data_IF_288787418611
#
_entry.id   IF_288787418611
#
_cell.length_a   1.000
_cell.length_b   1.000
_cell.length_c   1.000
_cell.angle_alpha   90.00
_cell.angle_beta   90.00
_cell.angle_gamma   90.00
#
_symmetry.space_group_name_H-M   'P 1'
#
loop_
_entity.id
_entity.type
_entity.pdbx_description
1 polymer ?
#
# COMPACT_ATOMS: atom_id res chain seq x y z
N UNK A 1 24.67 -12.94 -54.82
CA UNK A 1 24.48 -12.71 -53.20
C UNK A 1 24.81 -13.74 -52.53
N UNK A 2 25.91 -13.68 -52.22
CA UNK A 2 26.52 -14.34 -51.06
C UNK A 2 26.48 -13.83 -49.73
N UNK A 3 25.06 -14.60 -48.75
CA UNK A 3 24.60 -14.19 -47.96
C UNK A 3 26.06 -14.26 -46.75
N UNK A 4 26.39 -13.57 -46.26
CA UNK A 4 27.48 -13.75 -45.61
C UNK A 4 27.20 -14.54 -44.12
N UNK A 5 28.29 -15.78 -43.65
CA UNK A 5 27.94 -17.20 -42.63
C UNK A 5 27.32 -16.59 -41.48
N UNK A 6 27.83 -15.33 -40.89
CA UNK A 6 27.64 -14.18 -40.33
C UNK A 6 26.18 -14.41 -39.55
N UNK A 7 24.94 -14.25 -40.91
CA UNK A 7 23.66 -14.03 -40.35
C UNK A 7 23.04 -15.61 -40.41
N UNK A 8 23.94 -16.40 -40.85
CA UNK A 8 23.27 -17.65 -40.91
C UNK A 8 23.80 -18.32 -39.45
N UNK A 9 24.75 -17.79 -38.80
CA UNK A 9 24.97 -18.15 -37.44
C UNK A 9 24.01 -17.77 -36.30
N UNK A 10 24.00 -15.99 -36.57
CA UNK A 10 23.11 -15.67 -36.04
C UNK A 10 21.84 -16.11 -35.74
N UNK A 11 21.15 -16.37 -37.13
CA UNK A 11 19.78 -16.93 -36.74
C UNK A 11 19.64 -18.01 -36.41
N UNK A 12 20.78 -19.00 -36.49
CA UNK A 12 20.30 -20.35 -35.81
C UNK A 12 20.57 -20.19 -33.99
N UNK A 13 21.43 -19.40 -33.79
CA UNK A 13 21.38 -19.00 -32.25
C UNK A 13 20.58 -18.74 -31.67
N UNK A 14 19.40 -17.73 -32.49
CA UNK A 14 17.81 -17.18 -32.11
C UNK A 14 16.82 -18.35 -32.19
N UNK A 15 17.07 -19.00 -33.02
CA UNK A 15 16.18 -20.31 -33.20
C UNK A 15 16.44 -21.30 -31.95
N UNK A 16 17.70 -21.34 -31.75
CA UNK A 16 18.21 -22.10 -30.46
C UNK A 16 17.55 -21.49 -29.12
N UNK A 17 17.78 -20.60 -29.02
CA UNK A 17 17.47 -19.81 -28.18
C UNK A 17 15.63 -20.15 -27.64
N UNK A 18 14.56 -19.56 -29.04
CA UNK A 18 13.54 -19.49 -29.23
C UNK A 18 12.36 -21.11 -28.56
N UNK A 19 14.02 -22.13 -29.19
CA UNK A 19 13.42 -23.39 -28.92
C UNK A 19 13.83 -23.99 -27.51
N UNK A 20 14.60 -23.62 -26.77
CA UNK A 20 14.98 -23.91 -25.16
C UNK A 20 13.39 -22.82 -24.42
N UNK A 21 13.22 -21.82 -24.71
CA UNK A 21 11.84 -20.78 -24.58
C UNK A 21 10.60 -22.14 -24.63
N UNK A 22 10.53 -22.72 -25.61
CA UNK A 22 9.53 -23.22 -25.73
C UNK A 22 9.33 -24.76 -24.90
N UNK A 23 10.62 -25.41 -24.95
CA UNK A 23 10.46 -26.41 -24.14
C UNK A 23 10.41 -25.84 -22.46
N UNK A 24 10.63 -25.14 -22.42
CA UNK A 24 10.30 -24.19 -20.94
C UNK A 24 9.24 -23.90 -20.60
N UNK A 25 8.71 -23.25 -21.26
CA UNK A 25 7.08 -23.06 -21.19
C UNK A 25 6.07 -24.69 -21.14
N UNK A 26 6.65 -25.65 -22.16
CA UNK A 26 6.09 -26.70 -21.80
C UNK A 26 6.42 -27.84 -20.56
N UNK A 27 7.15 -27.22 -19.84
CA UNK A 27 7.41 -28.04 -18.69
C UNK A 27 6.90 -27.22 -17.21
N UNK A 28 6.76 -26.11 -17.75
CA UNK A 28 5.68 -24.88 -17.02
C UNK A 28 4.35 -25.18 -17.10
N UNK A 29 3.69 -25.74 -18.30
CA UNK A 29 2.47 -26.11 -18.38
C UNK A 29 2.47 -27.14 -18.10
N UNK A 30 3.18 -28.67 -17.60
CA UNK A 30 2.73 -29.47 -17.13
C UNK A 30 2.86 -29.53 -15.40
N UNK A 31 3.55 -28.04 -14.74
CA UNK A 31 3.66 -28.56 -13.56
C UNK A 31 2.61 -27.79 -12.99
N UNK A 32 1.81 -26.93 -14.23
CA UNK A 32 0.33 -26.10 -13.92
C UNK A 32 -0.68 -27.25 -13.87
N UNK A 33 -0.82 -28.20 -14.94
CA UNK A 33 -1.13 -29.35 -14.71
C UNK A 33 -1.89 -30.01 -13.14
N UNK A 34 -0.24 -30.53 -12.42
CA UNK A 34 0.14 -31.34 -11.78
C UNK A 34 -0.70 -30.39 -10.60
N UNK A 35 -0.55 -29.34 -10.85
CA UNK A 35 -0.91 -28.64 -9.67
C UNK A 35 -2.59 -28.37 -9.50
N UNK A 36 -3.05 -28.09 -10.67
CA UNK A 36 -4.93 -28.19 -11.06
C UNK A 36 -5.37 -29.48 -10.43
N UNK A 37 -4.55 -30.54 -10.81
CA UNK A 37 -4.66 -32.28 -10.47
C UNK A 37 -4.96 -32.33 -8.69
N UNK A 38 -3.95 -31.29 -8.08
CA UNK A 38 -3.80 -31.63 -6.86
C UNK A 38 -4.72 -30.99 -6.46
N UNK A 39 -5.37 -29.22 -6.50
CA UNK A 39 -6.73 -28.56 -6.32
C UNK A 39 -7.82 -29.13 -6.33
N UNK A 40 -7.68 -30.19 -7.80
CA UNK A 40 -9.38 -30.52 -8.10
C UNK A 40 -9.40 -32.10 -7.22
N UNK A 41 -8.12 -32.78 -6.38
CA UNK A 41 -8.44 -33.12 -5.64
C UNK A 41 -8.81 -32.99 -4.35
N UNK A 42 -8.45 -31.68 -3.60
CA UNK A 42 -8.69 -31.35 -1.95
C UNK A 42 -10.18 -30.72 -2.62
N UNK A 43 -10.66 -30.22 -3.54
CA UNK A 43 -12.25 -30.08 -3.86
C UNK A 43 -13.31 -31.30 -3.66
N UNK A 44 -12.97 -32.10 -4.17
CA UNK A 44 -13.74 -33.36 -3.92
C UNK A 44 -13.96 -33.87 -2.80
N UNK A 45 -12.85 -33.70 -1.85
CA UNK A 45 -12.48 -34.26 -0.62
C UNK A 45 -13.42 -33.13 0.22
N UNK A 46 -13.19 -31.73 0.18
CA UNK A 46 -14.35 -30.65 0.66
C UNK A 46 -15.56 -31.08 0.68
N UNK A 47 -15.89 -31.18 -0.81
CA UNK A 47 -17.44 -31.54 -1.00
C UNK A 47 -17.51 -32.69 -0.65
N UNK A 48 -17.05 -33.47 0.01
CA UNK A 48 -17.69 -34.94 0.07
C UNK A 48 -17.86 -34.41 1.34
N UNK A 49 -16.75 -33.56 2.43
CA UNK A 49 -17.38 -33.69 3.76
C UNK A 49 -18.33 -32.38 4.30
N UNK A 50 -18.71 -31.98 2.75
CA UNK A 50 -19.99 -30.77 3.28
C UNK A 50 -21.42 -31.17 2.89
N UNK A 51 -21.38 -32.84 1.87
CA UNK A 51 -22.72 -33.33 1.66
C UNK A 51 -22.84 -34.01 3.28
N UNK A 52 -21.90 -34.10 3.85
CA UNK A 52 -22.38 -34.81 5.25
C UNK A 52 -22.82 -34.66 6.24
N UNK A 53 -22.99 -32.85 6.15
CA UNK A 53 -22.93 -31.96 7.07
C UNK A 53 -24.42 -31.01 6.66
N UNK A 54 -25.21 -31.29 6.04
CA UNK A 54 -26.52 -30.28 6.10
C UNK A 54 -27.70 -31.29 5.53
N UNK A 55 -28.72 -31.28 6.44
CA UNK A 55 -29.91 -31.80 6.83
C UNK A 55 -30.68 -30.21 6.83
N UNK A 56 -31.73 -30.58 5.95
CA UNK A 56 -32.85 -29.19 4.87
C UNK A 56 -33.13 -28.40 5.86
N UNK A 57 -33.57 -26.89 5.75
CA UNK A 57 -34.66 -26.17 6.31
C UNK A 57 -34.94 -24.74 5.13
N UNK A 58 -35.80 -24.33 4.51
CA UNK A 58 -36.38 -23.14 3.81
C UNK A 58 -37.60 -22.60 4.45
N UNK A 59 -37.79 -21.29 4.63
CA UNK A 59 -39.13 -20.72 3.77
C UNK A 59 -39.29 -19.62 3.58
N UNK A 60 -40.33 -19.47 2.34
CA UNK A 60 -40.89 -18.42 1.60
C UNK A 60 -41.58 -17.02 2.22
N UNK A 61 -41.99 -16.37 1.18
CA UNK A 61 -41.97 -14.93 1.73
C UNK A 61 -43.20 -14.54 1.48
N UNK A 62 -44.34 -13.32 1.62
CA UNK A 62 -45.08 -12.66 1.43
C UNK A 62 -45.98 -11.91 3.28
N UNK A 63 -46.85 -10.78 3.04
CA UNK A 63 -46.53 -9.55 2.64
C UNK A 63 -46.98 -8.61 4.15
N UNK A 64 -46.30 -6.98 3.61
CA UNK A 64 -47.14 -6.16 4.52
C UNK A 64 -47.57 -5.64 6.40
N UNK A 65 -46.93 -5.50 6.87
CA UNK A 65 -47.24 -4.37 8.20
C UNK A 65 -46.54 -3.36 8.61
N UNK A 66 -46.98 -2.12 8.45
CA UNK A 66 -46.55 -0.95 8.75
C UNK A 66 -47.14 0.07 10.06
N UNK A 67 -45.82 -0.49 11.24
CA UNK A 67 -45.74 0.45 11.79
C UNK A 67 -44.31 -0.04 13.11
N UNK A 68 -44.81 -1.30 13.20
CA UNK A 68 -43.61 -1.88 14.19
C UNK A 68 -42.37 -2.37 13.02
N UNK A 69 -42.37 -2.13 11.80
CA UNK A 69 -41.27 -2.14 11.13
C UNK A 69 -40.27 -1.53 11.34
N UNK A 70 -41.06 0.13 11.67
CA UNK A 70 -39.58 1.01 11.96
C UNK A 70 -38.64 1.06 12.80
N UNK A 71 -39.57 0.74 14.67
CA UNK A 71 -38.84 0.86 15.49
C UNK A 71 -37.68 -0.45 15.29
N UNK A 72 -39.00 -1.74 14.60
CA UNK A 72 -38.23 -3.07 14.48
C UNK A 72 -36.64 -3.00 13.53
N UNK A 73 -36.86 -1.98 12.67
CA UNK A 73 -35.61 -1.65 11.65
C UNK A 73 -34.45 -0.64 12.68
N UNK A 74 -35.18 -0.03 13.66
CA UNK A 74 -34.43 0.72 14.07
C UNK A 74 -33.32 -0.19 15.15
N UNK A 75 -34.42 -1.21 15.74
CA UNK A 75 -33.67 -2.22 16.81
C UNK A 75 -32.68 -3.09 15.57
N UNK A 76 -32.71 -3.07 14.56
CA UNK A 76 -31.77 -4.03 14.04
C UNK A 76 -31.13 -3.44 13.14
N UNK A 77 -30.98 -2.24 13.13
CA UNK A 77 -30.03 -1.51 12.38
C UNK A 77 -28.51 -1.06 13.86
N UNK A 78 -29.64 -0.38 14.23
CA UNK A 78 -28.45 -0.72 16.03
C UNK A 78 -28.01 -2.24 15.98
N UNK A 79 -28.55 -3.30 16.48
CA UNK A 79 -27.89 -4.49 16.16
C UNK A 79 -26.73 -4.88 15.08
N UNK A 80 -27.14 -4.40 13.94
CA UNK A 80 -25.77 -4.92 13.10
C UNK A 80 -24.47 -4.06 13.31
N UNK A 81 -24.93 -2.66 13.69
CA UNK A 81 -23.76 -1.39 13.67
C UNK A 81 -22.98 -2.10 14.64
N UNK A 82 -23.53 -2.52 16.25
CA UNK A 82 -23.19 -3.17 17.21
C UNK A 82 -22.12 -4.48 16.86
N UNK A 83 -22.75 -5.64 16.15
CA UNK A 83 -21.94 -6.52 15.47
C UNK A 83 -21.13 -6.18 14.74
N UNK A 84 -21.18 -5.20 14.03
CA UNK A 84 -19.70 -4.95 13.10
C UNK A 84 -18.51 -4.10 13.92
N UNK A 85 -19.10 -3.47 14.78
CA UNK A 85 -18.17 -2.83 15.46
C UNK A 85 -17.63 -3.58 16.13
N UNK A 86 -17.67 -4.69 17.13
CA UNK A 86 -17.59 -5.72 17.91
C UNK A 86 -16.49 -6.97 16.84
N UNK A 87 -17.45 -6.70 16.01
CA UNK A 87 -16.08 -7.63 14.52
C UNK A 87 -14.76 -7.29 14.98
N UNK A 88 -14.40 -5.81 14.86
CA UNK A 88 -13.66 -4.84 14.42
C UNK A 88 -12.82 -5.04 15.39
N UNK A 89 -13.03 -4.85 16.90
CA UNK A 89 -12.81 -4.26 18.21
C UNK A 89 -12.34 -5.08 18.96
N UNK A 90 -12.84 -6.46 18.93
CA UNK A 90 -12.74 -8.08 19.57
C UNK A 90 -13.77 -7.78 21.04
N UNK A 91 -14.79 -7.33 21.16
CA UNK A 91 -15.85 -6.81 22.48
C UNK A 91 -15.74 -5.41 23.16
N UNK A 92 -14.81 -4.73 22.47
CA UNK A 92 -15.11 -3.24 23.22
C UNK A 92 -16.52 -2.93 22.96
N UNK A 93 -16.85 -2.11 24.04
CA UNK A 93 -18.65 -1.87 23.80
C UNK A 93 -18.27 -0.31 23.15
N UNK A 94 -19.18 0.11 22.16
CA UNK A 94 -19.15 0.98 21.80
C UNK A 94 -19.65 2.44 22.84
N UNK A 95 -18.51 2.85 23.58
CA UNK A 95 -18.86 3.87 24.21
C UNK A 95 -18.67 5.33 23.53
N UNK A 96 -19.59 6.32 24.01
CA UNK A 96 -19.89 7.57 23.23
C UNK A 96 -18.56 8.36 23.16
N UNK A 97 -17.42 8.06 23.63
CA UNK A 97 -16.60 8.92 23.92
C UNK A 97 -15.78 8.23 22.63
N UNK A 98 -15.42 9.35 21.65
CA UNK A 98 -15.27 9.58 20.40
C UNK A 98 -13.12 9.25 20.85
N UNK A 99 -12.92 7.78 20.18
CA UNK A 99 -11.61 7.75 20.61
C UNK A 99 -10.56 8.27 19.29
N UNK A 100 -9.78 9.35 19.70
CA UNK A 100 -9.12 10.50 18.58
C UNK A 100 -8.44 9.60 17.63
N UNK A 101 -7.76 8.50 18.58
CA UNK A 101 -6.58 7.48 17.65
C UNK A 101 -7.51 6.78 17.36
N UNK A 102 -8.90 5.83 17.06
CA UNK A 102 -9.15 4.90 16.27
C UNK A 102 -9.38 4.79 14.98
N UNK A 103 -8.95 3.95 13.95
CA UNK A 103 -9.05 3.31 12.52
C UNK A 103 -10.41 4.09 12.07
N UNK A 104 -10.29 4.62 11.01
CA UNK A 104 -11.43 5.52 10.21
C UNK A 104 -12.88 4.63 10.36
N UNK A 105 -12.70 2.81 10.39
CA UNK A 105 -13.69 2.39 10.08
C UNK A 105 -14.37 2.34 11.36
N UNK A 106 -13.75 2.36 12.51
CA UNK A 106 -14.64 2.41 14.04
C UNK A 106 -15.06 3.61 14.09
N UNK A 107 -14.85 4.97 13.80
CA UNK A 107 -15.26 5.91 14.26
C UNK A 107 -16.47 5.99 13.55
N UNK A 108 -16.55 5.86 11.98
CA UNK A 108 -17.35 5.80 11.11
C UNK A 108 -18.98 5.05 11.56
N UNK A 109 -18.13 4.13 12.38
CA UNK A 109 -19.16 2.67 12.61
C UNK A 109 -20.18 3.25 14.62
N UNK A 110 -18.95 4.06 15.54
CA UNK A 110 -19.30 5.15 16.37
C UNK A 110 -20.58 5.39 15.68
N UNK A 111 -20.17 6.64 15.21
CA UNK A 111 -20.85 8.13 14.53
C UNK A 111 -22.17 7.41 14.36
N UNK A 112 -22.32 6.45 13.20
CA UNK A 112 -23.40 5.73 12.96
C UNK A 112 -24.23 5.17 13.60
N UNK A 113 -23.66 4.76 15.14
CA UNK A 113 -24.29 3.98 16.42
C UNK A 113 -25.24 5.51 17.05
N UNK A 114 -23.94 6.29 17.11
CA UNK A 114 -24.59 7.64 17.85
C UNK A 114 -25.70 8.17 17.20
N UNK A 115 -25.81 8.35 15.90
CA UNK A 115 -26.87 8.83 15.37
C UNK A 115 -28.16 8.00 15.39
N UNK A 116 -27.81 6.58 14.99
CA UNK A 116 -29.01 6.02 14.91
C UNK A 116 -29.89 6.10 16.43
N UNK A 117 -29.11 5.69 17.72
CA UNK A 117 -29.52 6.29 19.09
C UNK A 117 -29.97 7.53 19.49
N UNK A 118 -29.56 8.47 18.65
CA UNK A 118 -30.28 10.11 18.64
C UNK A 118 -31.57 9.78 17.99
N UNK A 119 -31.88 9.07 16.72
CA UNK A 119 -33.23 8.72 16.12
C UNK A 119 -33.96 8.09 16.99
N UNK A 120 -33.35 7.16 17.59
CA UNK A 120 -34.71 5.96 18.24
C UNK A 120 -34.74 6.75 19.50
N UNK A 121 -33.90 7.66 20.33
CA UNK A 121 -34.61 8.71 21.37
C UNK A 121 -35.63 9.46 21.19
N UNK A 122 -35.48 10.30 19.68
CA UNK A 122 -36.23 11.60 19.32
C UNK A 122 -37.67 10.53 18.74
N UNK A 123 -37.93 9.43 18.53
CA UNK A 123 -38.87 8.86 18.05
C UNK A 123 -39.85 8.54 19.30
N UNK A 124 -40.71 8.95 19.27
CA UNK A 124 -41.91 8.34 20.84
C UNK A 124 -43.11 7.52 20.02
N UNK A 125 -43.76 6.69 20.44
CA UNK A 125 -44.93 6.06 19.42
C UNK A 125 -45.77 6.40 20.96
N UNK A 126 -46.83 6.93 20.03
CA UNK A 126 -48.44 7.17 20.95
C UNK A 126 -49.38 6.37 19.93
N UNK A 127 -49.83 5.35 20.23
CA UNK A 127 -50.31 4.11 19.88
C UNK A 127 -49.74 3.87 18.44
N UNK A 128 -50.13 3.29 17.36
CA UNK A 128 -49.42 3.27 15.87
C UNK A 128 -48.96 4.41 14.97
N UNK A 129 -48.81 5.20 15.27
CA UNK A 129 -48.29 6.56 14.64
C UNK A 129 -46.70 6.90 15.36
N UNK A 130 -45.58 7.02 15.01
CA UNK A 130 -44.58 7.51 15.67
C UNK A 130 -44.98 9.27 15.18
N UNK A 131 -44.20 9.43 16.30
CA UNK A 131 -44.15 10.99 16.87
C UNK A 131 -42.61 10.98 16.70
N UNK A 132 -42.33 12.16 16.15
CA UNK A 132 -40.61 12.55 16.10
C UNK A 132 -40.51 13.78 16.74
N UNK A 133 -39.73 14.03 17.93
CA UNK A 133 -39.10 14.96 19.01
C UNK A 133 -38.42 15.63 17.99
N UNK A 134 -38.43 16.61 17.24
CA UNK A 134 -37.70 17.38 16.33
C UNK A 134 -36.30 18.35 16.79
N UNK A 135 -37.13 18.46 18.26
CA UNK A 135 -35.73 19.52 19.26
C UNK A 135 -35.47 19.11 19.92
N UNK A 136 -35.66 17.44 20.44
CA UNK A 136 -34.46 16.69 21.25
C UNK A 136 -33.73 15.78 20.28
N UNK A 137 -34.34 15.86 18.85
CA UNK A 137 -32.92 15.48 17.67
C UNK A 137 -32.17 16.63 17.40
N UNK A 138 -32.24 17.97 17.01
CA UNK A 138 -31.86 18.78 16.79
C UNK A 138 -30.64 19.10 17.96
N UNK A 139 -30.98 18.72 19.45
CA UNK A 139 -30.03 19.31 20.37
C UNK A 139 -29.18 17.95 20.69
N UNK A 140 -28.94 16.85 20.35
CA UNK A 140 -28.54 15.81 20.23
C UNK A 140 -27.74 15.71 19.05
N UNK A 141 -27.57 16.21 17.89
CA UNK A 141 -27.61 16.17 16.74
C UNK A 141 -26.17 17.58 16.95
N UNK A 142 -26.81 18.91 17.30
CA UNK A 142 -25.84 19.65 17.72
C UNK A 142 -24.64 19.67 18.48
N UNK A 143 -25.26 18.47 19.68
CA UNK A 143 -23.96 17.76 20.44
C UNK A 143 -22.85 17.46 19.68
N UNK A 144 -23.61 16.43 18.73
CA UNK A 144 -22.32 15.37 18.00
C UNK A 144 -21.63 16.44 16.86
N UNK A 145 -21.75 17.65 16.50
CA UNK A 145 -21.09 18.85 15.62
C UNK A 145 -20.17 19.35 16.18
N UNK A 146 -20.36 19.83 17.53
CA UNK A 146 -20.02 20.53 18.84
C UNK A 146 -18.78 19.76 18.77
N UNK A 147 -18.87 18.06 19.25
CA UNK A 147 -17.68 17.64 19.55
C UNK A 147 -16.46 17.45 18.81
N UNK A 148 -16.48 17.60 17.30
CA UNK A 148 -15.80 17.66 15.94
C UNK A 148 -15.24 19.02 15.77
N UNK A 149 -15.97 19.87 16.56
CA UNK A 149 -14.94 21.21 15.75
C UNK A 149 -13.96 21.83 17.21
N UNK A 150 -12.86 20.91 17.28
CA UNK A 150 -11.70 21.39 18.03
C UNK A 150 -10.65 21.90 17.36
N UNK A 151 -11.60 23.28 16.91
CA UNK A 151 -11.15 24.78 15.66
C UNK A 151 -9.50 25.24 16.67
N UNK A 152 -9.31 25.14 17.61
CA UNK A 152 -8.27 25.36 18.59
C UNK A 152 -7.01 24.55 17.97
N UNK A 153 -6.93 23.28 18.22
CA UNK A 153 -5.99 22.34 17.69
C UNK A 153 -5.80 22.66 16.62
N UNK A 154 -6.92 21.98 15.51
CA UNK A 154 -6.80 22.87 13.67
C UNK A 154 -5.83 24.61 13.44
N UNK A 155 -6.24 24.97 14.38
CA UNK A 155 -5.40 26.53 14.13
C UNK A 155 -4.09 26.32 14.85
N UNK A 156 -3.75 26.30 15.64
CA UNK A 156 -2.23 25.70 16.32
C UNK A 156 -1.47 24.57 15.05
N UNK A 157 -2.05 23.66 14.93
CA UNK A 157 -1.47 22.74 13.78
C UNK A 157 -1.26 23.59 12.32
N UNK A 158 -2.33 24.56 11.71
CA UNK A 158 -1.56 25.34 11.04
C UNK A 158 -0.94 26.42 10.98
N UNK A 159 -0.86 26.89 12.21
CA UNK A 159 0.46 28.12 12.87
C UNK A 159 1.81 27.13 12.99
N UNK A 160 1.21 26.16 13.38
CA UNK A 160 3.11 25.16 13.12
C UNK A 160 3.58 24.75 11.87
N UNK A 161 2.24 24.32 10.80
CA UNK A 161 2.84 24.20 9.91
C UNK A 161 3.02 25.73 8.89
N UNK A 162 2.78 26.59 9.28
CA UNK A 162 3.12 28.12 8.67
C UNK A 162 4.75 28.17 8.79
N UNK A 163 5.00 27.92 10.38
CA UNK A 163 6.55 28.29 10.75
C UNK A 163 7.11 27.06 9.94
N UNK A 164 6.34 25.91 9.57
CA UNK A 164 7.85 24.98 9.09
C UNK A 164 7.97 25.52 8.00
N UNK A 165 7.06 25.92 7.08
CA UNK A 165 7.25 26.21 5.79
C UNK A 165 8.01 27.20 5.62
N UNK A 166 7.83 28.38 6.55
CA UNK A 166 8.58 29.68 6.61
C UNK A 166 10.00 29.10 7.20
N UNK A 167 10.46 28.63 7.80
CA UNK A 167 11.59 27.72 7.77
C UNK A 167 12.36 27.30 7.08
N UNK A 168 12.10 26.02 5.86
CA UNK A 168 12.10 25.51 4.91
C UNK A 168 12.16 26.31 3.83
N UNK A 169 11.57 27.46 3.83
CA UNK A 169 11.67 28.51 2.67
C UNK A 169 13.13 29.16 3.02
N UNK A 170 13.87 29.53 4.67
CA UNK A 170 14.93 29.77 4.89
C UNK A 170 16.11 29.27 4.67
N UNK A 171 15.52 27.59 4.42
CA UNK A 171 16.95 27.05 4.35
C UNK A 171 17.35 26.79 2.69
N UNK A 172 16.11 26.93 2.08
CA UNK A 172 15.32 26.53 0.90
C UNK A 172 16.67 28.18 0.23
N UNK A 173 16.39 29.47 0.65
CA UNK A 173 17.56 30.18 0.42
C UNK A 173 18.61 30.21 0.77
N UNK A 174 19.19 29.86 1.90
CA UNK A 174 20.44 29.38 2.41
C UNK A 174 21.27 28.46 2.09
N UNK A 175 20.48 27.09 0.96
CA UNK A 175 20.75 26.21 0.21
C UNK A 175 21.90 26.59 -1.19
N UNK A 176 20.92 27.36 -1.92
CA UNK A 176 21.10 28.86 -2.65
C UNK A 176 22.22 29.61 -2.77
N UNK A 177 22.22 30.03 -1.79
CA UNK A 177 23.19 31.28 -1.32
C UNK A 177 24.45 30.07 -0.99
N UNK A 178 24.60 29.00 -0.05
CA UNK A 178 25.56 28.15 -0.25
C UNK A 178 26.19 27.90 -1.42
N UNK A 179 25.29 26.92 -2.35
CA UNK A 179 25.39 26.90 -3.74
C UNK A 179 25.63 27.73 -4.82
N UNK A 180 25.80 28.85 -4.44
CA UNK A 180 26.89 30.39 -5.49
C UNK A 180 28.04 30.42 -4.72
N UNK A 181 28.26 30.64 -3.37
CA UNK A 181 29.17 30.26 -3.02
C UNK A 181 30.05 28.93 -3.53
N UNK A 182 29.47 27.92 -3.20
CA UNK A 182 30.22 26.97 -3.84
C UNK A 182 30.79 26.98 -5.34
N UNK A 183 29.52 27.17 -6.24
CA UNK A 183 30.26 27.35 -7.89
C UNK A 183 31.45 28.65 -7.77
N UNK A 184 31.00 29.41 -6.77
CA UNK A 184 32.26 30.82 -7.10
C UNK A 184 33.47 30.34 -6.47
N UNK A 185 33.51 29.41 -5.37
CA UNK A 185 34.56 28.73 -4.94
C UNK A 185 35.40 27.83 -5.56
N UNK A 186 34.74 27.36 -6.42
CA UNK A 186 34.82 26.00 -7.84
C UNK A 186 35.58 27.01 -8.89
N UNK A 187 35.06 28.23 -9.21
CA UNK A 187 35.80 28.92 -10.53
C UNK A 187 37.20 29.65 -10.06
N UNK A 188 36.89 30.06 -8.65
CA UNK A 188 38.14 30.43 -8.20
C UNK A 188 39.06 29.40 -7.96
N UNK A 189 39.07 28.25 -7.49
CA UNK A 189 39.66 27.08 -7.30
C UNK A 189 40.58 26.39 -8.99
N UNK A 190 39.82 26.33 -9.81
CA UNK A 190 39.91 26.61 -11.25
C UNK A 190 40.87 27.79 -11.98
N UNK A 191 40.87 28.62 -11.63
CA UNK A 191 41.50 29.88 -11.89
C UNK A 191 42.93 29.50 -10.84
N UNK A 192 42.76 29.28 -9.58
CA UNK A 192 44.12 28.81 -8.74
C UNK A 192 44.73 27.70 -9.39
N UNK A 193 44.29 26.56 -9.82
CA UNK A 193 44.51 25.88 -10.72
C UNK A 193 45.58 26.21 -12.19
N UNK A 194 44.66 26.75 -12.82
CA UNK A 194 45.35 27.36 -14.11
C UNK A 194 46.84 28.27 -13.81
N UNK A 195 46.48 28.95 -12.60
CA UNK A 195 47.81 29.93 -12.35
C UNK A 195 49.11 28.83 -11.77
N UNK A 196 48.73 27.98 -11.33
CA UNK A 196 49.44 27.44 -10.64
C UNK A 196 50.16 26.16 -11.55
N UNK A 197 49.31 25.89 -12.89
CA UNK A 197 49.71 24.75 -14.31
C UNK A 197 50.56 25.72 -14.71
N UNK A 198 50.38 27.36 -14.89
CA UNK A 198 51.03 28.42 -15.61
C UNK A 198 52.86 28.40 -14.77
N UNK A 199 52.48 28.18 -13.75
CA UNK A 199 53.67 28.68 -12.76
C UNK A 199 54.50 27.00 -12.68
N UNK A 200 53.90 26.33 -12.97
CA UNK A 200 54.66 24.84 -12.74
C UNK A 200 55.44 24.50 -14.16
N UNK A 201 55.43 25.48 -15.36
CA UNK A 201 56.58 25.63 -16.27
C UNK A 201 58.08 25.92 -15.83
N UNK A 202 57.90 26.75 -14.31
CA UNK A 202 59.19 27.25 -14.00
C UNK A 202 60.05 25.97 -12.65
N UNK A 203 59.42 25.37 -12.63
CA UNK A 203 59.79 24.25 -11.66
C UNK A 203 60.94 23.14 -12.24
N UNK A 204 61.49 22.80 -11.21
CA UNK A 204 62.83 21.81 -11.77
C UNK A 204 62.11 20.49 -11.83
N UNK A 205 61.10 19.93 -11.23
CA UNK A 205 60.30 18.90 -11.30
C UNK A 205 59.14 18.78 -11.68
N UNK A 206 58.92 19.68 -12.70
CA UNK A 206 57.34 19.53 -14.00
C UNK A 206 56.85 18.28 -13.64
N UNK A 207 57.46 17.25 -14.12
CA UNK A 207 56.52 16.30 -14.38
C UNK A 207 56.04 15.44 -12.77
N UNK A 208 56.54 15.71 -11.97
CA UNK A 208 55.81 15.19 -10.82
C UNK A 208 55.49 16.04 -10.02
N UNK A 209 55.39 17.72 -10.00
CA UNK A 209 54.47 18.64 -9.67
C UNK A 209 53.00 18.67 -10.68
N UNK A 210 53.32 18.20 -12.09
CA UNK A 210 51.86 18.67 -13.02
C UNK A 210 51.27 17.19 -12.66
N UNK A 211 51.69 16.21 -12.07
CA UNK A 211 50.92 14.50 -12.00
C UNK A 211 50.23 14.70 -10.05
N UNK A 212 50.77 15.23 -9.23
CA UNK A 212 50.43 16.12 -8.02
C UNK A 212 49.32 16.97 -7.89
N UNK A 213 49.10 17.86 -8.79
CA UNK A 213 48.48 19.07 -9.50
C UNK A 213 47.41 18.25 -10.29
N UNK A 214 47.38 17.43 -10.72
CA UNK A 214 46.20 16.51 -11.87
C UNK A 214 45.76 15.64 -11.02
N UNK A 215 46.35 14.80 -9.75
CA UNK A 215 45.83 14.42 -8.80
C UNK A 215 44.59 14.78 -7.86
N UNK A 216 45.09 16.21 -7.61
CA UNK A 216 44.23 16.94 -6.78
C UNK A 216 43.12 17.41 -7.59
N UNK A 217 43.67 18.06 -8.91
CA UNK A 217 42.16 18.42 -9.71
C UNK A 217 41.07 16.84 -9.81
N UNK A 218 41.64 15.84 -9.73
CA UNK A 218 40.52 14.56 -10.02
C UNK A 218 40.12 14.50 -8.45
N UNK A 219 40.31 14.57 -7.68
CA UNK A 219 40.08 14.26 -6.23
C UNK A 219 38.84 15.28 -6.44
N UNK A 220 39.39 16.59 -6.29
CA UNK A 220 38.47 17.93 -6.62
C UNK A 220 36.96 17.19 -7.07
N UNK A 221 37.27 17.33 -8.21
CA UNK A 221 36.13 17.02 -9.54
C UNK A 221 35.29 15.89 -8.99
N UNK A 222 36.11 14.58 -8.91
CA UNK A 222 35.48 13.84 -8.06
C UNK A 222 34.05 13.95 -6.71
N UNK A 223 34.77 14.50 -5.34
CA UNK A 223 33.96 15.47 -4.92
C UNK A 223 32.73 16.08 -5.28
N UNK A 224 32.86 16.92 -6.25
CA UNK A 224 32.03 17.72 -6.65
C UNK A 224 31.32 16.93 -7.37
N UNK A 225 31.41 15.85 -8.50
CA UNK A 225 30.36 14.89 -9.30
C UNK A 225 29.35 13.80 -7.88
N UNK A 226 30.14 13.52 -6.66
CA UNK A 226 29.39 12.96 -5.46
C UNK A 226 28.65 13.94 -5.37
N UNK A 227 28.62 14.66 -4.69
CA UNK A 227 27.26 16.21 -4.78
C UNK A 227 26.51 15.97 -5.57
N UNK A 228 26.75 16.25 -6.88
CA UNK A 228 25.53 16.27 -7.88
C UNK A 228 25.06 15.10 -8.36
N UNK A 229 25.28 13.71 -7.61
CA UNK A 229 25.59 12.73 -7.95
C UNK A 229 23.88 11.92 -6.89
N UNK A 230 24.22 12.82 -5.63
CA UNK A 230 23.30 12.88 -4.49
C UNK A 230 22.04 13.75 -4.80
N UNK A 231 22.32 14.85 -5.24
CA UNK A 231 20.99 15.52 -6.18
C UNK A 231 20.06 14.93 -6.89
N UNK A 232 20.71 14.12 -7.71
CA UNK A 232 19.87 13.65 -9.02
C UNK A 232 19.45 12.32 -8.43
N UNK A 233 19.56 11.61 -7.26
CA UNK A 233 18.94 10.62 -6.46
C UNK A 233 18.45 11.13 -5.25
N UNK A 234 18.26 12.19 -4.89
CA UNK A 234 17.01 12.92 -4.22
C UNK A 234 15.78 13.38 -5.26
N UNK A 235 15.78 13.51 -6.64
CA UNK A 235 15.49 14.81 -7.12
C UNK A 235 14.41 13.42 -8.07
N UNK A 236 14.83 11.94 -8.55
CA UNK A 236 14.25 11.14 -9.40
C UNK A 236 13.59 9.90 -7.99
N UNK A 237 13.41 10.38 -6.95
CA UNK A 237 12.69 9.18 -6.25
C UNK A 237 12.42 9.99 -4.58
N UNK A 238 10.87 10.79 -5.11
CA UNK A 238 10.55 11.65 -3.81
C UNK A 238 10.25 10.55 -2.72
N UNK A 239 10.29 9.29 -2.60
CA UNK A 239 10.00 8.48 -1.69
C UNK A 239 10.82 8.28 -0.64
N UNK A 240 12.49 8.60 -1.42
CA UNK A 240 13.71 8.59 -0.10
C UNK A 240 13.38 10.00 0.67
N UNK A 241 12.75 11.17 0.48
CA UNK A 241 12.62 12.38 0.91
C UNK A 241 11.50 12.07 1.98
N UNK A 242 10.42 11.19 1.73
CA UNK A 242 9.53 11.04 2.65
C UNK A 242 9.89 10.16 3.80
N UNK A 243 10.90 9.34 3.45
CA UNK A 243 11.99 8.32 4.75
C UNK A 243 12.52 8.93 5.59
N UNK A 244 13.69 9.87 5.08
CA UNK A 244 14.40 10.50 5.89
C UNK A 244 13.72 11.65 6.77
N UNK A 245 12.80 12.29 6.02
CA UNK A 245 11.55 13.42 6.81
C UNK A 245 11.09 12.60 7.96
N UNK A 246 10.50 11.04 7.56
CA UNK A 246 9.98 10.09 8.52
C UNK A 246 10.30 10.17 9.81
N UNK A 247 11.98 9.51 9.23
CA UNK A 247 12.68 9.36 11.02
C UNK A 247 13.08 10.35 11.31
N UNK A 248 12.55 11.24 11.46
CA UNK A 248 12.94 12.28 12.49
C UNK A 248 11.20 12.43 13.57
N UNK A 249 10.54 11.88 12.59
CA UNK A 249 8.81 12.47 12.76
C UNK A 249 8.09 11.13 13.36
N UNK A 250 9.02 9.78 13.85
CA UNK A 250 8.66 8.71 14.37
C UNK A 250 9.33 8.68 15.86
N UNK A 251 9.89 9.30 16.34
CA UNK A 251 10.22 9.62 17.85
C UNK A 251 10.79 10.90 18.46
N UNK A 252 9.40 11.20 19.24
CA UNK A 252 10.02 12.61 19.61
C UNK A 252 11.30 12.54 20.71
N UNK A 253 11.21 11.23 21.17
CA UNK A 253 12.65 11.21 22.33
C UNK A 253 14.14 11.37 21.30
N UNK A 254 14.21 10.93 20.55
CA UNK A 254 15.53 10.84 19.49
C UNK A 254 15.59 12.38 18.38
N UNK A 255 14.73 13.06 18.46
CA UNK A 255 15.29 14.33 18.06
C UNK A 255 15.31 15.37 19.49
N UNK A 256 14.76 15.02 20.39
CA UNK A 256 15.17 15.79 21.39
C UNK A 256 16.86 15.67 21.51
N UNK A 257 17.28 14.12 21.53
CA UNK A 257 18.33 14.06 22.06
C UNK A 257 19.05 14.20 21.15
N UNK A 258 19.12 14.31 19.86
CA UNK A 258 19.59 15.16 18.81
C UNK A 258 20.30 16.39 19.10
N UNK A 259 19.04 17.22 19.69
CA UNK A 259 19.09 18.74 19.99
C UNK A 259 20.40 18.92 21.37
N UNK A 260 20.07 17.61 22.06
CA UNK A 260 21.02 18.15 23.24
C UNK A 260 22.58 17.94 22.85
N UNK A 261 22.77 16.91 21.78
CA UNK A 261 23.94 16.08 21.48
C UNK A 261 24.98 17.87 20.90
N UNK A 262 24.07 18.34 20.45
CA UNK A 262 24.09 19.71 19.05
C UNK A 262 24.63 20.79 20.04
N UNK A 263 23.71 20.70 21.10
CA UNK A 263 23.62 22.09 22.05
C UNK A 263 25.23 21.53 23.14
N UNK A 264 25.14 20.38 23.39
CA UNK A 264 26.87 19.93 24.05
C UNK A 264 27.98 20.33 23.31
N UNK A 265 27.49 20.08 21.56
CA UNK A 265 29.10 19.45 20.89
C UNK A 265 29.41 21.70 20.49
N UNK A 266 28.33 22.56 20.50
CA UNK A 266 28.47 24.31 20.35
C UNK A 266 28.87 24.64 22.01
N UNK A 267 28.78 24.16 22.81
CA UNK A 267 29.44 24.41 24.26
C UNK A 267 30.68 23.80 24.06
N UNK A 268 30.56 22.83 24.04
CA UNK A 268 32.24 22.13 23.85
C UNK A 268 33.37 23.37 23.21
N UNK A 269 32.92 23.73 21.47
CA UNK A 269 33.51 24.58 20.89
C UNK A 269 33.89 25.83 21.64
N UNK A 270 32.93 26.31 22.53
CA UNK A 270 33.26 27.36 23.03
C UNK A 270 34.12 27.32 23.99
N UNK A 271 34.38 26.22 25.16
CA UNK A 271 34.73 26.03 25.95
C UNK A 271 36.63 25.92 25.27
N UNK A 272 36.74 24.95 23.74
CA UNK A 272 38.16 25.00 23.27
C UNK A 272 38.75 25.94 23.24
N UNK A 273 37.61 26.86 22.61
CA UNK A 273 37.97 27.99 21.61
C UNK A 273 38.39 29.42 23.49
N UNK A 274 37.77 29.10 24.30
CA UNK A 274 37.91 29.85 25.19
C UNK A 274 39.55 29.31 25.88
N UNK A 275 40.02 27.99 26.31
CA UNK A 275 41.00 27.87 26.68
C UNK A 275 42.61 27.78 25.39
N UNK A 276 41.94 27.87 24.40
CA UNK A 276 42.79 28.15 23.19
C UNK A 276 43.29 29.85 23.80
N UNK A 277 42.21 30.71 23.53
CA UNK A 277 42.61 31.80 24.03
C UNK A 277 43.04 32.15 25.68
N UNK A 278 43.00 31.28 26.39
CA UNK A 278 43.91 31.44 27.48
C UNK A 278 45.59 31.18 27.42
N UNK A 279 45.68 29.86 27.07
CA UNK A 279 46.63 29.31 26.42
C UNK A 279 47.80 30.21 25.76
N UNK A 280 47.42 31.08 25.01
CA UNK A 280 47.63 32.07 24.13
C UNK A 280 47.71 33.53 24.89
N UNK A 281 47.43 34.24 25.84
CA UNK A 281 47.04 34.66 26.75
C UNK A 281 48.15 34.87 28.13
N UNK A 282 48.58 33.61 28.16
CA UNK A 282 49.96 32.96 29.59
C UNK A 282 51.12 33.18 29.17
N UNK A 283 51.36 34.07 29.98
CA UNK A 283 52.59 34.95 29.61
C UNK A 283 54.08 34.41 30.77
N UNK A 284 53.21 33.52 31.75
CA UNK A 284 54.55 32.96 32.60
C UNK A 284 54.64 31.67 32.87
N UNK A 285 55.32 30.88 33.37
CA UNK A 285 55.68 29.50 33.14
C UNK A 285 54.55 28.53 34.15
N UNK A 286 53.71 29.02 35.33
CA UNK A 286 53.07 28.77 36.32
C UNK A 286 51.67 28.93 35.81
N UNK A 287 51.12 30.02 34.80
CA UNK A 287 49.99 29.93 33.89
C UNK A 287 49.78 29.29 33.08
N UNK A 288 51.09 29.13 31.97
CA UNK A 288 51.20 27.90 31.36
C UNK A 288 50.90 26.21 31.61
N UNK A 289 51.23 26.12 33.32
CA UNK A 289 51.50 24.94 33.77
C UNK A 289 49.58 24.66 34.37
N UNK A 290 49.60 25.85 35.13
CA UNK A 290 47.64 25.74 35.58
C UNK A 290 46.87 25.60 34.10
N UNK A 291 47.16 25.95 33.00
CA UNK A 291 46.42 25.54 32.09
C UNK A 291 46.60 24.61 30.59
N UNK A 292 47.72 24.06 31.39
CA UNK A 292 47.72 22.45 30.75
C UNK A 292 47.64 21.73 31.74
N UNK A 293 47.12 21.73 33.18
CA UNK A 293 46.25 20.71 34.04
C UNK A 293 45.06 20.84 33.56
N UNK A 294 44.57 22.39 33.13
CA UNK A 294 42.99 22.77 33.54
C UNK A 294 42.80 21.67 31.72
N UNK A 295 43.60 21.88 30.99
CA UNK A 295 43.74 21.15 29.15
C UNK A 295 43.23 19.76 29.96
N UNK A 296 44.38 19.16 30.35
CA UNK A 296 44.33 18.09 30.64
C UNK A 296 43.06 17.54 31.30
N UNK A 297 42.51 17.85 31.91
CA UNK A 297 41.47 17.75 32.98
C UNK A 297 39.90 17.68 32.03
N UNK A 298 39.65 18.72 31.20
CA UNK A 298 38.89 18.58 30.08
C UNK A 298 39.21 17.67 29.33
N UNK A 299 40.13 17.40 28.45
CA UNK A 299 40.58 16.06 27.77
C UNK A 299 39.70 14.99 28.01
N UNK A 300 40.17 14.60 29.60
CA UNK A 300 39.82 13.99 30.01
C UNK A 300 38.41 13.82 30.40
N UNK A 301 37.89 14.45 30.45
CA UNK A 301 36.11 14.87 30.24
C UNK A 301 35.72 14.96 28.86
N UNK A 302 36.11 15.32 28.20
CA UNK A 302 35.74 14.91 26.78
C UNK A 302 35.89 13.17 26.20
N UNK A 303 36.98 12.68 26.38
CA UNK A 303 36.96 11.35 26.22
C UNK A 303 35.93 10.57 26.91
N UNK A 304 35.45 10.78 28.13
CA UNK A 304 34.36 9.85 29.05
C UNK A 304 32.67 10.65 27.81
N UNK A 305 32.60 11.70 27.71
CA UNK A 305 31.52 12.34 26.90
C UNK A 305 31.51 11.37 25.13
N UNK A 306 32.90 11.21 25.00
CA UNK A 306 33.21 10.38 23.49
C UNK A 306 33.10 8.62 23.59
N UNK A 307 32.67 8.75 24.75
CA UNK A 307 32.96 6.97 25.18
C UNK A 307 31.21 6.74 25.09
N UNK A 308 30.69 7.57 26.04
CA UNK A 308 29.48 8.38 26.60
C UNK A 308 28.40 8.31 24.97
N UNK A 309 28.62 9.06 24.29
CA UNK A 309 28.25 8.93 23.04
C UNK A 309 28.19 7.82 21.77
N UNK A 310 29.38 7.44 21.67
CA UNK A 310 29.50 6.22 21.53
C UNK A 310 28.91 4.56 22.24
N UNK A 311 28.04 5.04 22.77
CA UNK A 311 27.38 3.87 23.70
C UNK A 311 25.81 4.30 22.82
N UNK A 312 25.81 5.81 23.25
CA UNK A 312 24.05 6.08 22.86
C UNK A 312 24.00 5.82 21.11
N UNK A 313 25.05 6.10 20.49
CA UNK A 313 24.91 5.57 18.68
C UNK A 313 24.74 4.23 18.99
N UNK A 314 25.21 3.28 19.48
CA UNK A 314 25.18 1.91 19.34
C UNK A 314 23.81 1.64 19.80
N UNK A 315 23.29 2.15 20.87
CA UNK A 315 21.90 2.08 21.14
C UNK A 315 20.79 2.41 20.26
N UNK A 316 20.66 3.69 19.60
CA UNK A 316 20.10 3.96 18.61
C UNK A 316 20.45 3.50 17.02
N UNK A 317 21.46 2.49 17.19
CA UNK A 317 21.49 1.54 16.07
C UNK A 317 21.48 0.50 16.15
N UNK A 318 21.07 -0.15 17.34
CA UNK A 318 20.41 -1.33 17.56
C UNK A 318 18.77 -1.14 17.50
N UNK A 319 18.35 0.29 18.05
CA UNK A 319 16.98 0.32 18.16
C UNK A 319 16.49 0.77 16.54
N UNK A 320 17.28 1.48 15.73
CA UNK A 320 16.98 1.59 14.24
C UNK A 320 16.70 0.18 13.55
N UNK A 321 17.64 -0.72 13.70
CA UNK A 321 17.78 -2.17 13.59
C UNK A 321 16.75 -3.26 13.90
N UNK A 322 16.37 -2.83 15.29
CA UNK A 322 14.69 -3.63 15.89
C UNK A 322 13.59 -2.95 14.89
N UNK A 323 13.96 -1.72 14.97
CA UNK A 323 12.30 -1.14 13.94
C UNK A 323 12.24 -1.65 12.42
N UNK A 324 13.36 -1.51 12.28
CA UNK A 324 13.44 -2.10 10.76
C UNK A 324 12.81 -3.82 10.62
N UNK A 325 13.28 -4.05 11.82
CA UNK A 325 12.96 -5.59 11.80
C UNK A 325 11.59 -5.77 11.96
N UNK A 326 10.97 -4.97 12.75
CA UNK A 326 9.62 -4.39 12.92
C UNK A 326 8.70 -4.40 11.75
N UNK A 327 9.52 -3.22 10.65
CA UNK A 327 9.02 -3.06 9.55
C UNK A 327 8.73 -4.10 8.75
N UNK A 328 9.69 -4.94 8.57
CA UNK A 328 9.83 -5.79 7.56
C UNK A 328 8.77 -7.21 8.21
N UNK A 329 8.73 -7.39 9.21
CA UNK A 329 7.37 -8.22 9.75
C UNK A 329 6.33 -7.45 9.29
N UNK A 330 5.94 -6.26 9.74
CA UNK A 330 4.58 -5.66 8.97
C UNK A 330 3.91 -5.40 7.60
N UNK A 331 5.34 -5.20 6.43
CA UNK A 331 5.68 -5.42 5.33
C UNK A 331 4.85 -6.92 4.90
N UNK A 332 5.56 -8.41 5.82
CA UNK A 332 5.09 -9.53 5.66
C UNK A 332 3.81 -9.36 6.19
N UNK A 333 2.97 -9.26 7.15
CA UNK A 333 1.78 -9.46 7.31
C UNK A 333 1.03 -8.76 6.58
N UNK A 334 1.67 -7.54 5.74
CA UNK A 334 0.59 -6.71 4.15
C UNK A 334 0.07 -7.57 3.44
N UNK A 335 1.40 -8.18 2.75
CA UNK A 335 1.42 -8.86 1.71
C UNK A 335 0.79 -10.37 1.73
N UNK A 336 0.49 -11.11 3.12
CA UNK A 336 -0.44 -12.01 3.59
C UNK A 336 -1.71 -10.98 3.57
N UNK A 337 -1.86 -10.13 3.89
CA UNK A 337 -3.18 -9.46 3.77
C UNK A 337 -3.70 -9.20 2.67
N UNK A 338 -2.81 -8.96 1.69
CA UNK A 338 -3.17 -8.93 0.25
C UNK A 338 -3.78 -9.96 -0.39
N UNK A 339 -2.91 -10.94 -0.14
CA UNK A 339 -3.17 -12.25 -0.32
C UNK A 339 -4.32 -12.94 0.09
N UNK A 340 -4.53 -12.73 1.26
CA UNK A 340 -6.45 -13.01 1.45
C UNK A 340 -7.19 -11.93 1.11
N UNK A 341 -6.94 -11.17 0.96
CA UNK A 341 -8.15 -9.72 0.24
C UNK A 341 -8.36 -10.45 -1.25
N UNK A 342 -7.41 -10.81 -1.96
CA UNK A 342 -7.57 -11.11 -3.46
C UNK A 342 -8.31 -12.62 -3.65
N UNK A 343 -7.79 -13.56 -2.53
CA UNK A 343 -8.40 -14.77 -2.77
C UNK A 343 -9.93 -14.61 -2.25
N UNK A 344 -10.45 -13.85 -1.13
CA UNK A 344 -11.77 -13.24 -0.92
C UNK A 344 -12.89 -12.39 -1.87
N UNK A 345 -12.17 -12.10 -2.85
CA UNK A 345 -12.42 -11.14 -4.26
C UNK A 345 -13.07 -12.17 -5.16
N UNK A 346 -11.84 -13.26 -5.47
CA UNK A 346 -12.04 -14.29 -6.31
C UNK A 346 -13.03 -15.08 -6.11
N UNK A 347 -13.46 -15.24 -4.25
CA UNK A 347 -14.48 -15.97 -4.08
C UNK A 347 -15.69 -15.40 -3.87
N UNK A 348 -15.81 -14.14 -4.08
CA UNK A 348 -17.07 -13.32 -4.66
C UNK A 348 -16.97 -13.35 -5.55
N UNK A 349 -16.62 -13.01 -6.29
CA UNK A 349 -16.91 -13.16 -7.80
C UNK A 349 -17.03 -14.66 -8.33
N UNK A 350 -16.66 -15.68 -7.91
CA UNK A 350 -17.16 -17.07 -8.28
C UNK A 350 -18.29 -17.10 -7.53
N UNK A 351 -18.71 -16.57 -6.84
CA UNK A 351 -19.95 -16.78 -5.77
C UNK A 351 -21.08 -15.96 -6.69
N UNK A 352 -20.99 -14.61 -6.96
CA UNK A 352 -21.83 -13.88 -8.16
C UNK A 352 -21.90 -14.71 -9.50
N UNK A 353 -21.18 -15.63 -10.00
CA UNK A 353 -21.31 -16.32 -11.29
C UNK A 353 -21.80 -17.44 -11.13
N UNK A 354 -21.72 -18.24 -10.30
CA UNK A 354 -22.67 -19.70 -9.25
C UNK A 354 -23.87 -19.05 -8.56
N UNK A 355 -24.35 -17.67 -8.22
CA UNK A 355 -25.64 -17.31 -8.54
C UNK A 355 -26.17 -16.82 -9.41
N UNK A 356 -25.93 -16.55 -10.51
CA UNK A 356 -26.11 -15.86 -11.91
C UNK A 356 -26.52 -17.27 -12.52
N UNK A 357 -25.62 -18.58 -12.51
CA UNK A 357 -25.65 -19.39 -13.26
C UNK A 357 -26.78 -20.38 -12.81
N UNK A 358 -27.57 -20.28 -11.67
CA UNK A 358 -28.24 -21.04 -10.95
C UNK A 358 -29.43 -20.24 -10.90
N UNK A 359 -29.58 -18.91 -11.33
CA UNK A 359 -30.89 -18.35 -11.70
C UNK A 359 -31.27 -18.85 -13.17
N UNK A 360 -29.81 -18.69 -13.91
CA UNK A 360 -30.26 -18.95 -15.25
C UNK A 360 -30.67 -20.74 -15.75
N UNK A 361 -30.15 -21.06 -14.69
CA UNK A 361 -30.48 -23.02 -14.67
C UNK A 361 -32.71 -22.73 -14.38
N UNK A 362 -32.43 -21.82 -13.47
CA UNK A 362 -33.59 -22.01 -12.76
C UNK A 362 -34.74 -21.50 -13.42
N UNK A 363 -34.50 -20.34 -14.17
CA UNK A 363 -35.19 -20.12 -15.40
C UNK A 363 -35.92 -21.26 -16.06
N UNK A 364 -34.97 -21.58 -16.88
CA UNK A 364 -34.74 -22.72 -17.98
C UNK A 364 -35.44 -24.10 -17.38
N UNK A 365 -35.36 -24.48 -16.26
CA UNK A 365 -36.36 -25.14 -15.43
C UNK A 365 -37.84 -24.98 -15.89
N UNK A 366 -37.94 -23.78 -15.07
CA UNK A 366 -39.16 -23.04 -15.48
C UNK A 366 -40.17 -22.99 -17.16
N UNK A 367 -39.20 -22.77 -18.09
CA UNK A 367 -39.32 -22.69 -19.15
C UNK A 367 -39.81 -24.10 -19.58
N UNK A 368 -38.74 -25.30 -19.16
CA UNK A 368 -39.38 -26.28 -19.90
C UNK A 368 -40.34 -27.34 -18.81
N UNK A 369 -40.83 -26.61 -17.42
CA UNK A 369 -42.00 -26.88 -17.01
C UNK A 369 -43.24 -27.03 -17.61
N UNK A 370 -43.04 -25.04 -17.55
CA UNK A 370 -44.10 -25.05 -18.80
C UNK A 370 -44.48 -25.50 -19.97
N UNK A 371 -43.23 -25.95 -20.43
CA UNK A 371 -43.37 -26.78 -22.17
C UNK A 371 -43.80 -27.98 -21.86
N UNK A 372 -43.28 -28.85 -20.62
CA UNK A 372 -44.17 -30.39 -20.36
C UNK A 372 -45.57 -29.89 -20.21
N UNK A 373 -46.00 -28.86 -18.96
CA UNK A 373 -47.69 -28.59 -18.91
C UNK A 373 -48.14 -28.43 -20.16
N UNK A 374 -47.47 -27.58 -21.07
CA UNK A 374 -48.39 -27.64 -22.58
C UNK A 374 -48.81 -28.66 -23.42
N UNK A 375 -47.16 -29.55 -23.49
CA UNK A 375 -47.30 -30.98 -23.80
C UNK A 375 -48.73 -32.02 -23.50
N UNK A 376 -48.21 -31.77 -21.84
CA UNK A 376 -49.34 -32.65 -21.03
C UNK A 376 -51.13 -32.42 -21.72
N UNK A 377 -51.13 -31.04 -21.64
CA UNK A 377 -52.01 -30.23 -21.86
C UNK A 377 -53.01 -30.55 -23.29
N UNK A 378 -51.61 -30.89 -24.94
CA UNK A 378 -51.84 -31.53 -25.82
C UNK A 378 -52.35 -32.64 -25.66
N UNK A 379 -51.39 -33.27 -25.21
CA UNK A 379 -51.38 -34.82 -25.05
C UNK A 379 -52.89 -35.34 -24.41
N UNK A 380 -53.61 -34.50 -23.16
CA UNK A 380 -54.91 -34.57 -22.79
C UNK A 380 -56.22 -34.03 -23.56
N UNK A 381 -55.74 -33.21 -24.22
CA UNK A 381 -57.04 -32.21 -25.29
C UNK A 381 -56.85 -33.37 -26.63
N UNK A 382 -56.36 -34.39 -26.97
CA UNK A 382 -56.43 -35.01 -28.33
C UNK A 382 -56.19 -36.62 -27.84
N UNK A 383 -57.05 -37.30 -27.65
CA UNK A 383 -57.60 -38.69 -27.26
C UNK A 383 -57.25 -39.34 -28.80
N UNK A 384 -56.82 -38.73 -29.83
CA UNK A 384 -57.09 -39.82 -31.28
C UNK A 384 -55.52 -40.02 -31.67
N UNK A 385 -54.54 -39.64 -30.47
CA UNK A 385 -52.74 -40.35 -31.16
C UNK A 385 -52.70 -41.47 -30.71
N UNK A 386 -53.63 -42.26 -30.61
CA UNK A 386 -53.23 -43.80 -30.00
C UNK A 386 -53.41 -44.53 -31.84
N UNK A 387 -53.78 -43.67 -33.05
CA UNK A 387 -53.78 -44.16 -34.05
C UNK A 387 -52.22 -43.89 -34.82
N UNK A 388 -51.89 -45.17 -35.20
CA UNK A 388 -50.36 -45.33 -35.72
C UNK A 388 -50.12 -44.62 -36.60
N UNK A 389 -50.86 -43.76 -37.28
CA UNK A 389 -50.59 -42.84 -38.81
C UNK A 389 -50.01 -42.07 -38.38
N UNK A 390 -50.97 -40.92 -37.26
CA UNK A 390 -50.49 -39.97 -36.95
C UNK A 390 -48.62 -39.69 -36.50
N UNK A 391 -48.52 -41.03 -35.53
CA UNK A 391 -47.16 -41.31 -35.45
C UNK A 391 -45.98 -41.30 -36.53
N UNK A 392 -46.39 -42.33 -37.17
CA UNK A 392 -45.36 -42.57 -38.27
C UNK A 392 -45.70 -41.23 -39.72
N UNK A 393 -46.68 -40.49 -39.47
CA UNK A 393 -46.05 -38.78 -40.25
C UNK A 393 -45.40 -38.31 -39.91
N UNK A 394 -45.40 -38.51 -37.95
CA UNK A 394 -44.50 -37.28 -37.44
C UNK A 394 -43.15 -38.09 -37.48
N UNK A 395 -43.01 -39.24 -37.36
CA UNK A 395 -41.35 -39.95 -37.48
C UNK A 395 -41.31 -39.85 -38.93
N UNK A 396 -41.76 -39.79 -40.16
CA UNK A 396 -41.22 -39.34 -41.43
C UNK A 396 -40.97 -38.11 -41.72
N UNK A 397 -41.57 -37.40 -40.98
CA UNK A 397 -41.16 -35.78 -41.11
C UNK A 397 -39.87 -35.45 -40.25
N UNK A 398 -39.69 -36.39 -39.16
CA UNK A 398 -38.56 -36.45 -38.04
C UNK A 398 -37.44 -37.01 -39.28
N UNK A 399 -37.88 -37.89 -40.14
CA UNK A 399 -36.13 -38.34 -40.61
C UNK A 399 -36.42 -37.37 -41.89
N UNK A 400 -37.36 -36.40 -42.50
CA UNK A 400 -36.92 -35.37 -43.55
C UNK A 400 -36.35 -34.51 -42.55
N UNK A 401 -36.58 -34.21 -41.15
CA UNK A 401 -35.84 -32.95 -40.81
C UNK A 401 -34.61 -33.05 -40.40
N UNK A 402 -34.15 -34.84 -39.91
CA UNK A 402 -32.53 -35.06 -39.89
C UNK A 402 -32.12 -35.37 -41.21
N UNK A 403 -32.36 -35.05 -42.08
CA UNK A 403 -31.49 -35.74 -43.59
C UNK A 403 -31.58 -33.93 -44.03
N UNK A 404 -32.36 -33.00 -43.54
CA UNK A 404 -32.05 -31.73 -44.04
C UNK A 404 -30.97 -31.37 -42.79
N UNK A 405 -30.83 -31.74 -42.02
CA UNK A 405 -29.77 -31.09 -40.95
C UNK A 405 -28.42 -31.83 -41.22
N UNK A 406 -28.42 -33.20 -41.61
CA UNK A 406 -26.97 -33.41 -42.29
C UNK A 406 -26.70 -33.08 -43.47
N UNK A 407 -27.70 -32.79 -44.14
CA UNK A 407 -27.15 -31.89 -45.30
C UNK A 407 -26.79 -30.28 -45.11
N UNK A 408 -27.00 -29.72 -44.09
CA UNK A 408 -26.93 -28.01 -43.88
C UNK A 408 -25.62 -28.78 -43.22
N UNK A 409 -25.11 -29.75 -42.33
CA UNK A 409 -23.99 -29.82 -41.97
C UNK A 409 -23.22 -30.28 -42.58
N UNK A 410 -22.97 -31.29 -43.81
CA UNK A 410 -22.47 -30.99 -44.88
C UNK A 410 -22.03 -29.77 -45.48
N UNK A 411 -22.85 -28.70 -45.72
CA UNK A 411 -22.57 -27.33 -46.34
C UNK A 411 -21.75 -26.50 -45.64
N UNK A 412 -21.93 -26.91 -44.27
CA UNK A 412 -21.22 -26.05 -43.48
C UNK A 412 -19.80 -26.63 -43.28
N UNK A 413 -19.83 -27.68 -43.20
CA UNK A 413 -18.26 -28.17 -43.38
C UNK A 413 -17.63 -28.10 -44.81
N UNK A 414 -18.52 -28.21 -45.87
CA UNK A 414 -17.82 -27.89 -47.16
C UNK A 414 -17.40 -26.55 -47.05
N UNK A 415 -18.68 -25.96 -46.41
CA UNK A 415 -17.78 -24.26 -46.51
C UNK A 415 -16.81 -23.88 -45.40
N UNK A 416 -16.53 -25.03 -44.06
CA UNK A 416 -15.33 -25.02 -42.92
C UNK A 416 -13.97 -25.22 -44.10
N UNK A 417 -14.02 -26.15 -44.91
CA UNK A 417 -13.22 -26.54 -45.41
C UNK A 417 -12.64 -25.52 -46.89
N UNK A 418 -13.20 -24.77 -47.09
CA UNK A 418 -12.75 -23.98 -48.09
C UNK A 418 -12.43 -22.53 -48.08
N UNK A 419 -12.33 -22.26 -46.63
CA UNK A 419 -11.06 -21.29 -45.80
C UNK A 419 -9.66 -22.37 -45.43
#
# INVERSE_FOLDING_TARGET
MQVSNYILVAALEVYLLLMLLCVFLLLYLRNQRKLIHRQQGKLRELLAHQNKLAPSSHPTPAPAQKANHYREHLARQLEITRLQYQGITGNSEITAAQMPDAPMMQKILALRHQFLTAEESAVSFEGDKPIVHWDSLEQQLAHLLAAQTDTDALETELANCKKRIENLEKFKQLFFDLEQQWQEAQENAQDYYQQLSDMAESVEDKAYFTDLLDRYHNVYHDVHQGMLTGRQTLEKNPAVLYQTVRATRTDPTIANEIIKLRNVAVDQHRIINQLQRKLEDAKTAEEKELAIQDLQQQLQRQIRFVQEAETCVKLIEDELKNSQEKLHQQEFLLDKAQVTQEENQRIKELLHNFAFESKTLMASIIELEQENDKLKLALSDNPNLQTGEALKNLQADHLILQTQYAELEEKYLHLKLKK
#
